data_IF_378226641865
#
_entry.id   IF_378226641865
#
_cell.length_a   1.000
_cell.length_b   1.000
_cell.length_c   1.000
_cell.angle_alpha   90.00
_cell.angle_beta   90.00
_cell.angle_gamma   90.00
#
_symmetry.space_group_name_H-M   'P 1'
#
loop_
_entity.id
_entity.type
_entity.pdbx_description
1 polymer ?
#
# COMPACT_ATOMS: atom_id res chain seq x y z
N UNK A 1 9.83 0.00 25.78
CA UNK A 1 9.67 -0.82 25.05
C UNK A 1 9.61 -0.64 23.48
N UNK A 2 9.21 0.87 23.00
CA UNK A 2 9.47 1.48 21.54
C UNK A 2 10.27 1.19 21.08
N UNK A 3 11.93 1.42 21.68
CA UNK A 3 13.35 1.56 21.14
C UNK A 3 13.99 0.33 19.97
N UNK A 4 13.34 -0.79 19.98
CA UNK A 4 13.42 -1.76 18.68
C UNK A 4 13.15 -1.78 17.45
N UNK A 5 12.75 -0.64 17.33
CA UNK A 5 12.04 -0.37 15.67
C UNK A 5 12.80 0.36 14.65
N UNK A 6 13.88 0.85 15.92
CA UNK A 6 14.93 1.76 15.01
C UNK A 6 16.15 0.90 14.57
N UNK A 7 16.08 0.92 13.04
CA UNK A 7 17.38 0.74 12.62
C UNK A 7 18.27 1.52 12.45
N UNK A 8 18.88 2.07 13.77
CA UNK A 8 20.18 2.81 13.80
C UNK A 8 21.21 1.77 14.62
N UNK A 9 20.78 1.00 14.80
CA UNK A 9 22.42 -0.16 15.05
C UNK A 9 21.93 -1.82 14.65
N UNK A 10 21.52 -1.87 13.17
CA UNK A 10 21.55 -3.33 12.66
C UNK A 10 22.01 -2.93 10.78
N UNK A 11 22.90 -3.50 10.92
CA UNK A 11 23.55 -3.47 9.30
C UNK A 11 23.09 -4.80 8.99
N UNK A 12 21.61 -5.23 8.89
CA UNK A 12 21.30 -7.02 9.27
C UNK A 12 20.12 -6.66 8.49
N UNK A 13 19.37 -8.02 8.26
CA UNK A 13 18.38 -7.91 7.60
C UNK A 13 17.11 -7.43 8.49
N UNK A 14 15.76 -7.36 7.41
CA UNK A 14 14.78 -7.23 8.44
C UNK A 14 14.33 -8.24 9.13
N UNK A 15 14.16 -8.05 10.42
CA UNK A 15 13.10 -8.86 10.94
C UNK A 15 11.55 -9.21 10.83
N UNK A 16 11.20 -9.98 9.80
CA UNK A 16 9.92 -9.92 9.35
C UNK A 16 8.99 -10.43 10.76
N UNK A 17 9.36 -11.04 11.44
CA UNK A 17 8.49 -12.10 12.87
C UNK A 17 8.50 -10.95 13.97
N UNK A 18 9.28 -9.89 14.03
CA UNK A 18 8.66 -8.23 15.25
C UNK A 18 7.92 -7.72 14.15
N UNK A 19 8.55 -7.46 12.56
CA UNK A 19 7.13 -6.47 11.67
C UNK A 19 5.93 -7.44 12.12
N UNK A 20 6.01 -8.42 11.51
CA UNK A 20 4.20 -8.71 11.41
C UNK A 20 4.06 -8.58 12.91
N UNK A 21 4.59 -8.74 14.02
CA UNK A 21 3.89 -8.73 15.30
C UNK A 21 3.59 -7.79 15.64
N UNK A 22 4.29 -6.75 15.19
CA UNK A 22 4.12 -4.61 15.39
C UNK A 22 3.08 -4.61 14.90
N UNK A 23 2.89 -4.43 13.20
CA UNK A 23 1.79 -4.77 12.79
C UNK A 23 0.52 -5.10 12.79
N UNK A 24 0.00 -6.47 13.08
CA UNK A 24 -0.70 -7.35 13.43
C UNK A 24 -1.51 -7.12 14.29
N UNK A 25 -0.58 -6.62 15.76
CA UNK A 25 -1.13 -6.64 17.23
C UNK A 25 -1.64 -5.27 17.51
N UNK A 26 -1.03 -4.28 16.80
CA UNK A 26 -1.10 -2.64 17.50
C UNK A 26 -2.62 -2.30 16.31
N UNK A 27 -2.66 -1.13 17.53
CA UNK A 27 -4.51 -0.49 16.61
C UNK A 27 -4.13 0.37 15.57
N UNK A 28 -4.77 0.77 14.72
CA UNK A 28 -4.16 1.46 12.95
C UNK A 28 -4.27 2.69 14.05
N UNK A 29 -4.46 3.53 14.79
CA UNK A 29 -4.29 5.26 15.11
C UNK A 29 -3.13 4.99 15.75
N UNK A 30 -2.72 3.74 16.44
CA UNK A 30 -1.35 4.19 17.59
C UNK A 30 -0.47 3.41 16.54
N UNK A 31 -0.47 3.30 15.66
CA UNK A 31 0.70 3.02 14.24
C UNK A 31 0.73 4.05 13.66
N UNK A 32 -0.28 4.77 13.41
CA UNK A 32 -0.53 6.41 12.59
C UNK A 32 0.53 7.23 13.24
N UNK A 33 -0.03 7.42 14.41
CA UNK A 33 -0.31 8.42 15.07
C UNK A 33 1.48 8.44 16.18
N UNK A 34 1.33 7.48 16.45
CA UNK A 34 2.83 6.84 17.38
C UNK A 34 4.05 6.16 16.91
N UNK A 35 3.60 5.04 16.25
CA UNK A 35 4.67 3.83 15.63
C UNK A 35 5.99 4.87 14.34
N UNK A 36 4.86 5.45 13.41
CA UNK A 36 5.00 5.80 12.32
C UNK A 36 5.71 7.18 12.56
N UNK A 37 5.13 8.13 12.94
CA UNK A 37 5.83 9.66 13.19
C UNK A 37 7.04 9.40 14.26
N UNK A 38 7.17 8.47 14.96
CA UNK A 38 8.32 8.28 16.27
C UNK A 38 9.59 7.91 14.63
N UNK A 39 9.08 6.83 13.91
CA UNK A 39 9.78 6.59 12.53
C UNK A 39 10.66 7.54 11.87
N UNK A 40 9.26 8.02 11.38
CA UNK A 40 9.72 8.99 10.58
C UNK A 40 10.66 10.25 11.31
N UNK A 41 10.42 10.37 12.40
CA UNK A 41 11.72 11.68 13.22
C UNK A 41 12.71 11.14 13.30
N UNK A 42 12.93 9.71 13.72
CA UNK A 42 14.50 8.97 13.60
C UNK A 42 15.22 8.43 12.53
N UNK A 43 14.27 7.98 11.48
CA UNK A 43 14.65 7.82 10.68
C UNK A 43 15.69 8.51 9.70
N UNK A 44 16.64 8.35 9.38
CA UNK A 44 17.76 8.54 8.17
C UNK A 44 17.17 8.31 6.62
N UNK A 45 16.28 7.29 6.65
CA UNK A 45 15.80 7.04 5.07
C UNK A 45 14.90 8.01 4.59
N UNK A 46 13.96 9.03 5.40
CA UNK A 46 12.84 9.65 5.14
C UNK A 46 11.45 9.13 4.70
N UNK A 47 11.15 7.94 5.91
CA UNK A 47 10.17 7.54 6.73
C UNK A 47 9.64 6.16 6.37
N UNK A 48 8.96 5.73 6.80
CA UNK A 48 8.71 3.90 6.78
C UNK A 48 8.64 3.49 5.29
N UNK A 49 7.29 4.09 4.38
CA UNK A 49 7.51 3.72 3.25
C UNK A 49 8.83 3.81 2.33
N UNK A 50 9.42 5.04 2.39
CA UNK A 50 10.59 4.85 1.72
C UNK A 50 11.53 4.36 2.07
N UNK A 51 11.49 3.53 3.44
CA UNK A 51 12.22 1.98 3.91
C UNK A 51 11.82 1.08 2.99
N UNK A 52 10.31 0.95 3.27
CA UNK A 52 10.00 0.07 2.75
C UNK A 52 9.87 -0.10 1.43
N UNK A 53 9.93 0.97 0.17
CA UNK A 53 10.51 1.06 -1.16
C UNK A 53 11.78 1.02 -1.48
N UNK A 54 12.61 0.97 -0.97
CA UNK A 54 13.81 0.60 -0.86
C UNK A 54 14.59 -0.79 -0.72
N UNK A 55 13.09 -1.81 -0.08
CA UNK A 55 13.57 -3.18 0.03
C UNK A 55 13.19 -3.81 -0.92
N UNK A 56 13.64 -4.94 -1.14
CA UNK A 56 12.89 -6.03 -1.78
C UNK A 56 13.17 -7.34 -1.41
N UNK A 57 11.67 -8.01 -2.25
CA UNK A 57 10.96 -9.15 -1.43
C UNK A 57 9.41 -9.44 -1.29
N UNK A 58 8.81 -10.20 -2.09
CA UNK A 58 7.18 -10.58 -1.79
C UNK A 58 6.70 -10.01 -0.81
N UNK A 59 7.20 -10.10 0.18
CA UNK A 59 6.32 -10.04 1.67
C UNK A 59 6.22 -7.71 1.61
N UNK A 60 6.79 -7.42 1.06
CA UNK A 60 7.03 -6.24 1.08
C UNK A 60 5.84 -5.12 0.31
N UNK A 61 5.26 -6.11 -0.36
CA UNK A 61 3.61 -5.25 -0.77
C UNK A 61 2.66 -5.48 0.20
N UNK A 62 2.62 -6.70 0.92
CA UNK A 62 1.93 -6.96 1.80
C UNK A 62 2.12 -6.10 3.44
N UNK A 63 3.44 -5.30 3.46
CA UNK A 63 3.89 -4.34 4.76
C UNK A 63 3.49 -2.93 4.34
N UNK A 64 3.42 -2.76 2.69
CA UNK A 64 3.37 -1.29 2.47
C UNK A 64 1.77 -1.38 2.32
N UNK A 65 0.97 -2.24 2.31
CA UNK A 65 -1.00 -2.50 2.44
C UNK A 65 -1.30 -2.27 3.58
N UNK A 66 -0.49 -2.72 4.78
CA UNK A 66 -0.85 -2.57 6.45
C UNK A 66 -0.64 -1.06 6.42
N UNK A 67 1.08 -0.60 5.99
CA UNK A 67 1.35 0.89 6.46
C UNK A 67 0.49 2.01 5.71
N UNK A 68 0.03 1.48 4.10
CA UNK A 68 -1.07 2.88 4.21
C UNK A 68 -2.51 2.70 4.36
N UNK A 69 -2.99 1.59 4.87
CA UNK A 69 -4.07 1.11 5.60
C UNK A 69 -4.05 1.23 7.18
N UNK A 70 -2.97 1.39 7.68
CA UNK A 70 -3.14 2.42 9.04
C UNK A 70 -3.28 4.12 8.54
N UNK A 71 -2.42 4.41 7.84
CA UNK A 71 -2.69 5.93 7.28
C UNK A 71 -3.81 6.33 7.12
N UNK A 72 -4.54 5.34 6.84
CA UNK A 72 -5.64 5.79 5.56
C UNK A 72 -6.16 6.24 4.38
N UNK A 73 -4.58 5.63 3.89
CA UNK A 73 -4.37 5.73 2.09
C UNK A 73 -4.38 4.49 1.40
N UNK A 74 -5.39 3.57 1.98
CA UNK A 74 -5.66 2.40 1.74
C UNK A 74 -6.57 2.31 0.30
N UNK A 75 -7.00 3.66 -0.51
CA UNK A 75 -7.55 3.93 -1.83
C UNK A 75 -6.18 3.90 -2.61
N UNK A 76 -5.63 5.00 -2.18
CA UNK A 76 -4.06 5.02 -2.89
C UNK A 76 -3.04 3.83 -3.52
N UNK A 77 -3.27 2.99 -2.50
CA UNK A 77 -2.46 1.79 -2.41
C UNK A 77 -2.85 1.06 -3.54
N UNK A 78 -4.30 0.57 -3.68
CA UNK A 78 -5.21 0.46 -4.98
C UNK A 78 -4.75 0.81 -6.19
N UNK A 79 -4.98 1.63 -6.19
CA UNK A 79 -4.94 2.64 -7.64
C UNK A 79 -3.20 2.65 -7.88
N UNK A 80 -2.21 2.78 -7.09
CA UNK A 80 -0.83 2.52 -7.45
C UNK A 80 -0.79 1.21 -8.35
N UNK A 81 -1.30 0.03 -7.56
CA UNK A 81 -1.43 -1.46 -7.73
C UNK A 81 -2.01 -1.58 -8.85
N UNK A 82 -2.97 -1.33 -9.04
CA UNK A 82 -4.00 -1.79 -10.80
C UNK A 82 -3.24 -0.77 -11.79
N UNK A 83 -2.26 0.35 -11.52
CA UNK A 83 -1.46 1.46 -12.33
C UNK A 83 -0.42 0.18 -12.67
N UNK A 84 0.19 -0.05 -11.79
CA UNK A 84 1.78 -0.74 -11.71
C UNK A 84 0.98 -2.07 -12.56
N UNK A 85 0.14 -2.94 -12.50
CA UNK A 85 -0.56 -4.00 -13.22
C UNK A 85 -1.06 -3.56 -15.03
N UNK A 86 -1.11 -2.77 -15.43
CA UNK A 86 -1.51 -2.26 -16.14
C UNK A 86 -0.18 -0.88 -17.52
N UNK A 87 0.79 -0.60 -16.68
CA UNK A 87 1.52 -0.40 -17.04
C UNK A 87 3.06 -0.71 -18.32
N UNK A 88 3.04 -2.31 -17.69
CA UNK A 88 4.04 -3.09 -18.43
C UNK A 88 3.58 -3.91 -19.63
N UNK A 89 4.82 -4.27 -20.33
CA UNK A 89 4.89 -5.44 -21.30
C UNK A 89 3.91 -6.50 -21.48
N UNK A 90 2.33 -6.19 -21.19
CA UNK A 90 1.75 -7.50 -20.59
C UNK A 90 0.76 -6.94 -19.05
N UNK A 91 -0.59 -7.72 -19.22
CA UNK A 91 -1.36 -6.87 -18.30
C UNK A 91 -1.49 -8.30 -17.00
N UNK A 92 -1.71 -7.51 -15.65
CA UNK A 92 -1.66 -8.98 -14.88
C UNK A 92 -3.04 -8.44 -14.42
N UNK A 93 -3.85 -9.50 -15.14
CA UNK A 93 -5.13 -9.86 -15.25
C UNK A 93 -5.81 -10.05 -13.83
N UNK A 94 -4.99 -11.39 -13.63
CA UNK A 94 -4.82 -11.31 -11.58
C UNK A 94 -4.98 -10.94 -10.95
N UNK A 95 -4.68 -10.14 -11.12
CA UNK A 95 -4.22 -8.79 -9.67
C UNK A 95 -5.63 -7.55 -9.85
N UNK A 96 -5.77 -7.09 -11.40
CA UNK A 96 -7.10 -6.56 -11.39
C UNK A 96 -8.30 -7.04 -11.01
N UNK A 97 -8.15 -8.09 -11.82
CA UNK A 97 -9.71 -9.15 -11.30
C UNK A 97 -9.50 -9.52 -9.71
N UNK A 98 -8.65 -9.78 -9.24
CA UNK A 98 -9.09 -9.88 -7.60
C UNK A 98 -9.01 -8.55 -6.74
N UNK A 99 -8.30 -7.37 -7.50
CA UNK A 99 -8.36 -5.88 -6.73
C UNK A 99 -10.27 -5.67 -6.87
N UNK A 100 -10.43 -6.04 -7.77
CA UNK A 100 -11.66 -5.53 -8.34
C UNK A 100 -12.51 -6.46 -7.23
N UNK A 101 -12.77 -7.75 -8.10
CA UNK A 101 -13.94 -8.21 -7.32
C UNK A 101 -13.89 -8.79 -5.54
N UNK A 102 -12.16 -8.60 -5.03
CA UNK A 102 -12.31 -8.26 -3.55
C UNK A 102 -12.95 -7.27 -3.02
N UNK A 103 -12.78 -5.87 -3.75
CA UNK A 103 -13.11 -4.98 -3.10
C UNK A 103 -15.17 -4.43 -3.27
N UNK A 104 -14.83 -5.27 -4.56
CA UNK A 104 -16.83 -5.77 -4.72
C UNK A 104 -17.47 -5.75 -3.70
N UNK A 105 -17.41 -6.89 -3.59
CA UNK A 105 -18.05 -8.12 -2.87
C UNK A 105 -17.85 -7.52 -1.45
N UNK A 106 -16.72 -7.28 -0.42
CA UNK A 106 -16.46 -6.91 1.05
C UNK A 106 -17.11 -5.66 1.14
N UNK A 107 -17.87 -5.27 0.78
CA UNK A 107 -18.76 -4.21 1.05
C UNK A 107 -19.65 -3.13 0.20
N UNK A 108 -20.90 -3.99 0.09
CA UNK A 108 -21.82 -3.30 -0.68
C UNK A 108 -22.47 -1.89 -0.77
N UNK A 109 -21.76 -0.99 0.44
CA UNK A 109 -22.40 0.47 0.76
C UNK A 109 -20.82 1.40 0.06
N UNK A 110 -19.66 0.61 0.56
CA UNK A 110 -18.55 1.42 0.50
C UNK A 110 -17.87 1.15 -1.13
N UNK A 111 -18.61 0.38 -1.79
CA UNK A 111 -18.30 0.24 -3.59
C UNK A 111 -18.29 1.37 -4.31
N UNK A 112 -19.58 2.34 -4.36
CA UNK A 112 -19.37 3.34 -4.92
C UNK A 112 -18.47 4.49 -4.69
N UNK A 113 -18.69 4.39 -3.65
CA UNK A 113 -17.68 5.43 -2.79
C UNK A 113 -16.13 5.44 -3.38
N UNK A 114 -15.76 4.00 -2.67
CA UNK A 114 -14.05 3.48 -3.18
C UNK A 114 -13.99 3.50 -4.55
N UNK A 115 -14.93 2.74 -5.35
CA UNK A 115 -14.18 3.05 -6.90
C UNK A 115 -14.50 4.23 -7.70
N UNK A 116 -15.27 4.77 -7.60
CA UNK A 116 -15.55 6.15 -7.74
C UNK A 116 -14.53 6.94 -7.33
N UNK A 117 -14.15 7.53 -5.69
CA UNK A 117 -12.35 7.80 -5.28
C UNK A 117 -11.17 7.18 -6.07
N UNK A 118 -11.28 6.14 -6.40
CA UNK A 118 -10.09 5.11 -7.64
C UNK A 118 -10.56 5.73 -8.68
N UNK A 119 -11.28 6.18 -9.34
CA UNK A 119 -11.44 6.17 -10.10
C UNK A 119 -10.73 8.01 -10.74
N UNK A 120 -11.39 8.64 -9.86
CA UNK A 120 -11.18 9.98 -9.36
C UNK A 120 -9.73 10.39 -9.18
N UNK A 121 -9.14 9.69 -8.15
CA UNK A 121 -7.98 9.81 -7.83
C UNK A 121 -6.75 9.21 -8.66
N UNK A 122 -6.83 8.45 -10.03
CA UNK A 122 -6.77 7.77 -11.14
C UNK A 122 -6.78 8.61 -12.09
N UNK A 123 -7.94 9.19 -12.37
CA UNK A 123 -7.59 10.71 -13.45
C UNK A 123 -6.48 11.75 -12.98
N UNK A 124 -7.13 11.70 -11.67
CA UNK A 124 -6.53 12.76 -11.08
C UNK A 124 -4.70 13.04 -10.91
N UNK A 125 -4.35 11.51 -10.71
CA UNK A 125 -2.72 11.12 -10.73
C UNK A 125 -1.80 10.77 -11.94
N UNK A 126 -2.99 10.34 -13.21
CA UNK A 126 -2.38 9.64 -14.64
C UNK A 126 -3.02 10.33 -15.68
N UNK A 127 -3.96 11.51 -16.09
CA UNK A 127 -5.15 12.34 -16.64
C UNK A 127 -5.40 11.28 -17.50
N UNK A 128 -5.96 10.06 -17.29
CA UNK A 128 -6.78 9.43 -17.87
C UNK A 128 -8.27 8.59 -17.29
N UNK A 129 -9.06 8.38 -17.89
CA UNK A 129 -9.91 7.75 -17.24
C UNK A 129 -9.86 5.95 -16.69
N UNK A 130 -10.28 5.59 -15.67
CA UNK A 130 -9.48 3.85 -15.26
C UNK A 130 -10.22 3.01 -16.37
N UNK A 131 -11.26 3.16 -17.07
CA UNK A 131 -12.21 2.32 -17.97
C UNK A 131 -11.09 2.71 -19.32
N UNK A 132 -10.78 3.94 -19.70
CA UNK A 132 -10.20 4.10 -21.12
C UNK A 132 -8.75 3.16 -20.88
N UNK A 133 -8.60 3.02 -19.84
CA UNK A 133 -6.68 2.50 -19.78
C UNK A 133 -6.97 0.83 -19.92
N UNK A 134 -7.92 0.45 -19.30
CA UNK A 134 -8.11 -1.03 -18.71
C UNK A 134 -8.75 -1.14 -20.46
N UNK A 135 -9.06 -0.88 -21.44
CA UNK A 135 -9.86 -1.01 -22.34
C UNK A 135 -8.76 -0.73 -23.46
N UNK A 136 -7.92 -0.03 -23.81
CA UNK A 136 -6.59 -0.19 -24.28
C UNK A 136 -5.87 -1.31 -24.17
N UNK A 137 -6.12 -1.56 -23.09
CA UNK A 137 -4.65 -2.79 -21.95
C UNK A 137 -5.38 -3.94 -22.65
N UNK A 138 -6.59 -4.14 -22.62
CA UNK A 138 -7.13 -5.33 -22.99
C UNK A 138 -7.95 -5.49 -23.79
N UNK A 139 -7.22 -6.90 -25.02
CA UNK A 139 -8.23 -6.85 -26.28
C UNK A 139 -9.32 -7.45 -26.32
#
# INVERSE_FOLDING_TARGET
>A
MLLRWCPSNTSGPRDDAKFIATLGTRSLLQLNLATFEYYDQKSKKGGIEKYLASEKGEVVDGYMALVKTAKGELIQFYVDQLYAAMKGLGTDDNLIIRTLISRSESCFLITQIDLANIKQEFHAKYGTTLENFVKDDTS
#
